data_IF_945812760317
#
_entry.id   IF_945812760317
#
_cell.length_a   1.000
_cell.length_b   1.000
_cell.length_c   1.000
_cell.angle_alpha   90.00
_cell.angle_beta   90.00
_cell.angle_gamma   90.00
#
_symmetry.space_group_name_H-M   'P 1'
#
loop_
_entity.id
_entity.type
_entity.pdbx_description
1 polymer ?
#
# COMPACT_ATOMS: atom_id res chain seq x y z
N UNK A 1 -20.78 17.73 -5.27
CA UNK A 1 -20.34 16.45 -6.19
C UNK A 1 -19.42 16.47 -4.95
N UNK A 2 -19.07 15.49 -4.10
CA UNK A 2 -18.01 14.91 -3.07
C UNK A 2 -16.89 14.69 -3.94
N UNK A 3 -15.67 14.98 -3.09
CA UNK A 3 -14.43 15.07 -3.84
C UNK A 3 -14.48 13.22 -3.76
N UNK A 4 -13.57 13.14 -4.48
CA UNK A 4 -13.10 11.16 -4.23
C UNK A 4 -12.14 10.94 -3.53
N UNK A 5 -12.94 10.55 -2.09
CA UNK A 5 -12.80 9.83 -0.97
C UNK A 5 -11.51 8.76 -1.60
N UNK A 6 -10.46 8.90 -1.36
CA UNK A 6 -9.35 7.92 -1.84
C UNK A 6 -8.83 7.12 -0.65
N UNK A 7 -9.92 5.98 -0.48
CA UNK A 7 -10.27 5.21 0.94
C UNK A 7 -9.06 4.12 0.81
N UNK A 8 -8.07 4.98 1.58
CA UNK A 8 -6.86 3.69 2.21
C UNK A 8 -7.31 3.66 3.43
N UNK A 9 -6.85 2.32 3.59
CA UNK A 9 -7.52 1.90 5.22
C UNK A 9 -5.71 0.83 5.20
N UNK A 10 -5.06 1.33 6.67
CA UNK A 10 -4.01 0.86 7.57
C UNK A 10 -4.75 -0.17 8.32
N UNK A 11 -4.34 -1.49 8.43
CA UNK A 11 -4.91 -1.98 8.86
C UNK A 11 -3.75 -3.30 9.96
N UNK A 12 -3.27 -3.21 11.23
CA UNK A 12 -2.52 -4.11 11.94
C UNK A 12 -2.43 -5.71 11.59
N UNK A 13 -1.73 -6.64 10.98
CA UNK A 13 -1.75 -7.39 11.10
C UNK A 13 -0.37 -8.50 11.11
N UNK A 14 -0.36 -9.56 11.31
CA UNK A 14 0.85 -10.45 12.23
C UNK A 14 1.29 -11.11 10.62
N UNK A 15 2.53 -10.91 10.22
CA UNK A 15 2.99 -11.91 9.04
C UNK A 15 3.06 -13.43 9.64
N UNK A 16 2.68 -14.11 8.71
CA UNK A 16 2.63 -15.71 9.14
C UNK A 16 4.28 -16.17 8.94
N UNK A 17 4.84 -15.79 8.20
CA UNK A 17 6.34 -16.14 7.91
C UNK A 17 7.77 -15.49 8.97
N UNK A 18 6.99 -14.39 9.05
CA UNK A 18 8.49 -14.14 10.07
C UNK A 18 7.60 -14.04 12.00
N UNK A 19 6.16 -14.21 12.12
CA UNK A 19 5.31 -13.72 12.75
C UNK A 19 5.66 -12.20 13.69
N UNK A 20 5.93 -11.78 12.88
CA UNK A 20 5.85 -10.04 13.39
C UNK A 20 4.76 -9.16 13.13
N UNK A 21 4.34 -8.49 13.64
CA UNK A 21 3.24 -7.26 13.51
C UNK A 21 3.51 -6.34 12.89
N UNK A 22 2.83 -6.18 11.75
CA UNK A 22 2.90 -5.25 10.46
C UNK A 22 1.77 -4.24 10.31
N UNK A 23 1.71 -2.96 9.87
CA UNK A 23 1.22 -1.82 9.15
C UNK A 23 0.75 -2.70 7.99
N UNK A 24 -0.55 -3.11 7.34
CA UNK A 24 -0.89 -3.06 6.22
C UNK A 24 -1.99 -1.79 5.48
N UNK A 25 -0.58 -0.84 4.62
CA UNK A 25 -1.97 -0.14 4.04
C UNK A 25 -2.36 -0.16 2.84
N UNK A 26 -3.62 -0.81 2.61
CA UNK A 26 -4.68 -1.46 1.53
C UNK A 26 -5.36 0.53 0.76
N UNK A 27 -5.11 0.47 -0.34
CA UNK A 27 -5.17 1.42 -1.20
C UNK A 27 -6.32 0.46 -2.56
N UNK A 28 -7.61 1.33 -2.26
CA UNK A 28 -8.64 1.14 -3.33
C UNK A 28 -7.97 1.69 -4.70
N UNK A 29 -8.32 1.08 -5.68
CA UNK A 29 -8.33 1.34 -7.31
C UNK A 29 -9.70 1.41 -7.85
N UNK A 30 -10.04 2.32 -8.09
CA UNK A 30 -11.56 2.62 -8.19
C UNK A 30 -12.06 2.03 -9.74
N UNK A 31 -11.11 1.97 -10.74
CA UNK A 31 -10.85 1.64 -12.14
C UNK A 31 -9.71 0.48 -12.01
N UNK A 32 -10.08 -0.57 -13.00
CA UNK A 32 -9.04 -1.62 -13.37
C UNK A 32 -7.79 0.05 -14.09
N UNK A 33 -8.75 0.66 -15.06
CA UNK A 33 -7.99 1.60 -16.28
C UNK A 33 -7.17 2.51 -15.34
N UNK A 34 -7.43 3.38 -14.20
CA UNK A 34 -6.28 4.57 -13.66
C UNK A 34 -6.06 3.87 -13.23
N UNK A 35 -4.91 2.92 -12.95
CA UNK A 35 -3.70 2.38 -12.68
C UNK A 35 -3.34 2.35 -11.29
N UNK A 36 -2.01 2.70 -10.72
CA UNK A 36 -2.10 2.93 -9.47
C UNK A 36 -1.97 4.16 -9.60
N UNK A 37 -2.63 5.20 -8.03
CA UNK A 37 -2.76 6.64 -7.96
C UNK A 37 -0.98 7.25 -7.78
N UNK A 38 -1.03 8.02 -9.04
CA UNK A 38 0.47 8.66 -8.90
C UNK A 38 1.30 8.82 -6.89
N UNK A 39 0.30 9.42 -6.62
CA UNK A 39 0.98 9.50 -4.82
C UNK A 39 1.22 8.52 -4.13
N UNK A 40 0.46 7.30 -4.49
CA UNK A 40 0.95 5.69 -4.16
C UNK A 40 2.98 5.55 -4.57
N UNK A 41 2.87 5.50 -5.92
CA UNK A 41 3.87 5.71 -6.86
C UNK A 41 5.09 6.70 -5.81
N UNK A 42 4.52 7.82 -5.66
CA UNK A 42 5.81 8.45 -4.92
C UNK A 42 5.87 7.93 -3.58
N UNK A 43 5.00 7.90 -2.78
CA UNK A 43 5.26 7.56 -1.48
C UNK A 43 6.12 6.05 -1.65
N UNK A 44 5.65 4.92 -2.58
CA UNK A 44 6.65 4.10 -2.33
C UNK A 44 7.72 4.05 -2.68
N UNK A 45 7.93 4.98 -3.90
CA UNK A 45 9.32 5.49 -4.95
C UNK A 45 10.28 5.84 -3.20
N UNK A 46 9.72 6.85 -2.42
CA UNK A 46 10.69 7.28 -1.61
C UNK A 46 10.75 6.68 -0.50
N UNK A 47 9.76 5.61 0.23
CA UNK A 47 10.02 4.36 1.23
C UNK A 47 11.23 3.75 0.86
N UNK A 48 11.24 2.98 -0.94
CA UNK A 48 12.28 2.96 -1.17
C UNK A 48 13.52 2.76 -0.97
N UNK A 49 13.78 4.07 -0.80
CA UNK A 49 15.43 4.46 -1.26
C UNK A 49 15.73 4.95 0.66
N UNK A 50 14.59 5.12 1.72
CA UNK A 50 14.65 5.32 3.17
C UNK A 50 15.08 4.35 3.51
N UNK A 51 15.89 4.45 4.04
CA UNK A 51 16.65 2.89 4.78
C UNK A 51 17.76 3.78 6.10
N UNK A 52 16.98 4.39 7.03
CA UNK A 52 16.96 4.83 8.51
C UNK A 52 16.22 4.28 9.87
N UNK A 53 16.79 3.99 10.89
CA UNK A 53 16.06 3.46 12.30
C UNK A 53 14.69 4.11 12.72
N UNK A 54 14.69 5.46 12.31
CA UNK A 54 14.19 6.54 12.95
C UNK A 54 12.87 6.67 11.62
N UNK A 55 12.80 6.08 10.25
CA UNK A 55 11.72 6.29 9.26
C UNK A 55 11.24 4.77 8.76
N UNK A 56 10.35 4.80 8.95
CA UNK A 56 9.48 3.93 9.02
C UNK A 56 9.69 2.85 7.15
N UNK A 57 10.02 1.81 7.68
CA UNK A 57 10.60 1.39 6.45
C UNK A 57 9.53 0.31 5.91
N UNK A 58 9.49 0.25 4.74
CA UNK A 58 8.27 -0.49 3.64
C UNK A 58 8.99 -1.81 3.30
N UNK A 59 8.68 -2.84 3.81
CA UNK A 59 8.49 -4.29 4.00
C UNK A 59 8.26 -4.89 2.63
N UNK A 60 7.21 -4.27 2.13
CA UNK A 60 6.84 -5.51 0.66
C UNK A 60 5.39 -4.28 0.25
N UNK A 61 5.51 -4.48 -1.25
CA UNK A 61 4.27 -3.90 -1.93
C UNK A 61 3.48 -5.28 -2.45
N UNK A 62 2.21 -5.43 -2.50
CA UNK A 62 1.64 -6.43 -3.32
C UNK A 62 0.34 -5.63 -4.13
N UNK A 63 0.26 -6.83 -4.95
CA UNK A 63 -0.61 -6.02 -6.16
C UNK A 63 -1.93 -7.22 -6.37
N UNK A 64 -2.68 -7.55 -5.45
CA UNK A 64 -3.74 -8.43 -6.30
C UNK A 64 -4.66 -8.03 -7.70
N UNK A 65 -3.91 -8.46 -8.80
CA UNK A 65 -5.50 -8.52 -9.95
C UNK A 65 -6.32 -9.67 -9.60
N UNK A 66 -7.38 -9.48 -9.66
CA UNK A 66 -8.64 -10.31 -8.95
C UNK A 66 -8.24 -11.04 -10.70
N UNK A 67 -8.19 -12.39 -11.16
CA UNK A 67 -8.51 -12.95 -12.01
C UNK A 67 -10.00 -13.15 -11.67
N UNK A 68 -10.14 -12.56 -13.29
CA UNK A 68 -11.81 -12.52 -13.11
C UNK A 68 -11.56 -13.86 -14.50
N UNK A 69 -12.03 -14.72 -13.27
CA UNK A 69 -12.72 -16.22 -13.80
C UNK A 69 -14.53 -16.19 -13.95
#
# INVERSE_FOLDING_TARGET
>A
MAPPSMHEKVEKIRDRATNETIALKKIRLQQEDDGVPSTAIHEISLLKVMQHQNIVRLQDVVHNKKSQV
#
